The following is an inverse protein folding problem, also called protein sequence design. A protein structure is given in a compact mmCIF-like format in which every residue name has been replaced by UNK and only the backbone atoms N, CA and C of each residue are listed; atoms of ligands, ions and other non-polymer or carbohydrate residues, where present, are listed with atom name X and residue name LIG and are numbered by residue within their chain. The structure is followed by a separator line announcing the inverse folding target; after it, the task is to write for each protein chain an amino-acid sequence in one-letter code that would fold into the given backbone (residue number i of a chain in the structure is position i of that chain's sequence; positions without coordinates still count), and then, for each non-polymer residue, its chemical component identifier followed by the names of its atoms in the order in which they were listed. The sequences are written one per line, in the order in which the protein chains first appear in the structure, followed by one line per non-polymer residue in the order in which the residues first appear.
data_IF_608378738020
#
_entry.id   IF_608378738020
#
_cell.length_a   1.000
_cell.length_b   1.000
_cell.length_c   1.000
_cell.angle_alpha   90.00
_cell.angle_beta   90.00
_cell.angle_gamma   90.00
#
_symmetry.space_group_name_H-M   'P 1'
#
loop_
_entity.id
_entity.type
_entity.pdbx_description
1 polymer ?
#
# COMPACT_ATOMS: atom_id res chain seq x y z
N UNK A 1 14.51 10.38 -1.11
CA UNK A 1 13.39 10.32 -2.27
C UNK A 1 12.78 8.99 -2.14
N UNK A 2 11.47 9.37 -1.72
CA UNK A 2 10.61 8.23 -1.65
C UNK A 2 10.20 7.88 -3.40
N UNK A 3 10.35 6.93 -3.31
CA UNK A 3 9.79 6.09 -4.81
C UNK A 3 8.87 5.73 -4.94
N UNK A 4 8.13 6.75 -4.93
CA UNK A 4 6.29 6.55 -4.70
C UNK A 4 5.82 5.47 -5.69
N UNK A 5 4.64 4.38 -5.75
CA UNK A 5 4.58 3.35 -6.40
C UNK A 5 4.12 3.83 -8.07
N UNK A 6 4.18 5.29 -7.84
CA UNK A 6 3.53 5.83 -9.68
C UNK A 6 4.74 5.68 -10.05
N UNK A 7 6.28 5.42 -9.82
CA UNK A 7 7.84 5.17 -10.30
C UNK A 7 7.69 3.64 -11.11
N UNK A 8 6.89 2.93 -10.07
CA UNK A 8 7.09 1.75 -10.43
C UNK A 8 5.96 1.22 -11.37
N UNK A 9 4.41 1.79 -11.20
CA UNK A 9 3.20 1.85 -12.03
C UNK A 9 3.81 2.19 -13.50
N UNK A 10 4.26 3.95 -13.60
CA UNK A 10 5.18 4.70 -14.42
C UNK A 10 5.74 3.66 -15.43
N UNK A 11 6.29 3.10 -14.95
CA UNK A 11 7.22 1.66 -16.16
C UNK A 11 6.82 0.79 -16.59
N UNK A 12 5.50 1.15 -16.34
CA UNK A 12 4.54 0.07 -17.17
C UNK A 12 3.97 0.57 -18.18
N UNK A 13 4.60 0.65 -19.63
CA UNK A 13 4.15 1.58 -20.59
C UNK A 13 2.06 1.73 -21.24
N UNK A 14 2.06 -0.28 -20.61
CA UNK A 14 0.23 -0.20 -20.71
C UNK A 14 -0.51 0.39 -19.77
N UNK A 15 0.12 1.54 -19.08
CA UNK A 15 -1.01 2.25 -18.22
C UNK A 15 -0.62 3.84 -18.78
N UNK A 16 -0.32 4.02 -19.72
CA UNK A 16 -0.41 5.41 -20.03
C UNK A 16 -1.99 6.07 -20.78
N UNK A 17 -3.33 5.04 -20.16
CA UNK A 17 -4.93 5.23 -20.04
C UNK A 17 -4.92 5.86 -19.03
N UNK A 18 -4.28 5.53 -17.93
CA UNK A 18 -4.13 6.18 -16.53
C UNK A 18 -3.85 7.41 -16.56
N UNK A 19 -3.49 8.53 -16.90
CA UNK A 19 -2.55 9.42 -16.77
C UNK A 19 -3.35 10.83 -17.30
N UNK A 20 -4.47 10.64 -16.27
CA UNK A 20 -5.62 11.58 -15.81
C UNK A 20 -4.71 12.35 -14.31
N UNK A 21 -3.74 13.32 -13.99
CA UNK A 21 -3.73 13.25 -13.55
C UNK A 21 -4.01 13.58 -11.73
N UNK A 22 -5.56 14.07 -12.26
CA UNK A 22 -6.73 14.32 -10.79
C UNK A 22 -6.92 13.31 -10.91
N UNK A 23 -6.79 11.92 -11.35
CA UNK A 23 -7.37 10.43 -10.95
C UNK A 23 -6.21 10.04 -10.61
N UNK A 24 -4.99 10.29 -10.66
CA UNK A 24 -4.09 9.88 -10.05
C UNK A 24 -3.86 10.28 -8.71
N UNK A 25 -4.18 11.69 -8.22
CA UNK A 25 -3.70 12.13 -6.87
C UNK A 25 -4.96 12.00 -5.96
N UNK A 26 -6.32 11.23 -6.68
CA UNK A 26 -7.19 10.80 -6.27
C UNK A 26 -6.50 8.70 -5.58
N UNK A 27 -6.66 8.19 -6.70
CA UNK A 27 -5.60 6.75 -6.73
C UNK A 27 -4.40 7.26 -4.95
N UNK A 28 -3.82 7.84 -5.53
CA UNK A 28 -2.86 8.05 -4.51
C UNK A 28 -3.51 8.24 -2.88
N UNK A 29 -4.71 9.66 -2.93
CA UNK A 29 -4.90 9.70 -1.72
C UNK A 29 -5.59 8.14 -1.11
N UNK A 30 -6.35 7.89 -1.74
CA UNK A 30 -7.62 6.18 -1.81
C UNK A 30 -6.17 5.16 -1.11
N UNK A 31 -4.81 5.37 -1.88
CA UNK A 31 -3.90 4.30 -1.14
C UNK A 31 -3.26 4.53 0.05
N UNK A 32 -3.20 5.90 0.10
CA UNK A 32 -2.43 6.31 1.41
C UNK A 32 -3.87 5.98 2.52
N UNK A 33 -5.19 6.23 2.54
CA UNK A 33 -5.86 5.77 3.79
C UNK A 33 -6.41 4.50 3.91
N UNK A 34 -6.35 3.87 2.78
CA UNK A 34 -5.83 2.36 3.21
C UNK A 34 -5.00 2.10 3.58
N UNK A 35 -3.98 2.28 4.01
CA UNK A 35 -2.79 1.87 4.21
C UNK A 35 -2.54 2.31 5.53
N UNK A 36 -3.43 3.44 6.22
CA UNK A 36 -3.23 4.08 7.58
C UNK A 36 -4.46 3.22 8.38
N UNK A 37 -5.43 2.71 7.41
CA UNK A 37 -6.61 0.97 7.64
C UNK A 37 -5.37 -0.01 8.24
N UNK A 38 -5.08 -0.14 7.19
CA UNK A 38 -3.88 -1.45 7.90
C UNK A 38 -3.09 -1.32 8.95
N UNK A 39 -2.19 0.09 8.76
CA UNK A 39 -1.44 -0.09 10.29
C UNK A 39 -2.47 0.25 11.62
N UNK A 40 -3.57 0.43 11.64
CA UNK A 40 -4.36 0.74 12.56
C UNK A 40 -4.86 -0.77 13.09
N UNK A 41 -5.44 -1.53 11.96
CA UNK A 41 -5.74 -3.24 12.46
C UNK A 41 -4.25 -3.53 12.95
N UNK A 42 -3.36 -3.88 12.54
CA UNK A 42 -2.20 -4.27 12.52
C UNK A 42 -1.48 -4.06 14.25
N UNK A 43 -1.99 -2.33 14.66
CA UNK A 43 -1.78 -2.13 15.90
C UNK A 43 -2.78 -2.30 16.92
N UNK A 44 -4.00 -2.98 16.37
CA UNK A 44 -5.23 -4.14 17.09
C UNK A 44 -4.94 -5.33 17.40
N UNK A 45 -3.97 -5.99 16.29
CA UNK A 45 -3.83 -7.34 16.14
C UNK A 45 -2.60 -7.51 15.44
N UNK A 46 -1.61 -7.26 16.09
CA UNK A 46 -0.03 -7.42 15.95
C UNK A 46 0.51 -8.37 15.35
N UNK A 47 -0.02 -10.03 14.92
CA UNK A 47 -0.29 -10.79 15.03
C UNK A 47 -1.10 -11.65 13.64
N UNK A 48 -2.06 -10.46 13.15
CA UNK A 48 -2.99 -10.73 12.34
C UNK A 48 -2.22 -11.17 11.00
N UNK A 49 -2.63 -12.34 10.19
CA UNK A 49 -2.20 -12.55 8.81
C UNK A 49 -2.92 -11.79 7.61
N UNK A 50 -2.64 -12.07 6.82
CA UNK A 50 -3.09 -11.37 5.54
C UNK A 50 -4.56 -11.92 4.90
N UNK A 51 -4.68 -12.91 5.24
CA UNK A 51 -6.22 -13.23 5.15
C UNK A 51 -7.09 -12.81 6.31
N UNK A 52 -6.89 -12.60 7.45
CA UNK A 52 -7.64 -12.25 8.59
C UNK A 52 -7.47 -10.51 8.57
N UNK A 53 -6.82 -9.72 7.79
CA UNK A 53 -6.77 -8.35 7.22
C UNK A 53 -7.55 -8.50 6.04
N UNK A 54 -8.06 -9.57 5.03
CA UNK A 54 -8.37 -9.29 3.96
C UNK A 54 -9.92 -9.61 4.20
N UNK A 55 -10.39 -10.53 5.37
CA UNK A 55 -11.36 -10.64 5.85
C UNK A 55 -12.10 -8.75 6.52
N UNK A 56 -10.77 -8.30 7.29
CA UNK A 56 -11.60 -7.55 8.10
C UNK A 56 -12.27 -6.08 7.19
N UNK A 57 -10.97 -5.78 6.06
CA UNK A 57 -11.17 -4.46 5.15
C UNK A 57 -11.29 -4.83 4.10
N UNK A 58 -12.16 -6.09 3.99
CA UNK A 58 -12.61 -6.19 2.40
C UNK A 58 -11.66 -6.70 1.43
N UNK A 59 -10.88 -6.50 1.50
CA UNK A 59 -9.64 -7.11 0.12
C UNK A 59 -9.17 -8.12 -0.23
N UNK A 60 -9.11 -8.44 -1.65
CA UNK A 60 -8.24 -9.67 -1.66
C UNK A 60 -7.42 -9.95 -0.85
N UNK A 61 -7.25 -11.28 -0.37
CA UNK A 61 -5.87 -12.06 -0.28
C UNK A 61 -4.48 -11.52 -0.84
N UNK A 62 -4.61 -11.47 -1.66
CA UNK A 62 -3.22 -11.16 -2.60
C UNK A 62 -2.93 -9.53 -2.71
N UNK A 63 -4.39 -8.74 -2.14
CA UNK A 63 -4.01 -7.19 -2.15
C UNK A 63 -3.46 -7.09 -0.34
N UNK A 64 -3.94 -7.51 0.61
CA UNK A 64 -3.65 -7.79 2.04
C UNK A 64 -2.73 -8.10 1.71
N UNK A 65 -1.69 -9.47 1.01
CA UNK A 65 -0.31 -9.82 1.08
C UNK A 65 0.87 -8.52 0.67
N UNK A 66 -0.06 -8.45 -0.37
CA UNK A 66 0.69 -7.04 -1.15
C UNK A 66 1.36 -5.56 -0.22
N UNK A 67 0.13 -5.11 0.52
CA UNK A 67 0.32 -3.73 1.44
C UNK A 67 0.95 -4.62 2.74
N UNK A 68 0.77 -6.18 3.23
CA UNK A 68 1.85 -6.32 4.39
C UNK A 68 3.16 -6.11 4.05
N UNK A 69 3.46 -7.18 3.13
CA UNK A 69 4.70 -6.44 2.37
C UNK A 69 5.33 -5.10 2.10
N UNK A 70 4.50 -4.39 1.81
CA UNK A 70 5.00 -3.09 1.46
C UNK A 70 5.02 -2.38 2.46
N UNK A 71 4.21 -2.23 3.88
CA UNK A 71 4.93 -1.59 4.93
C UNK A 71 5.95 -2.18 5.89
N UNK A 72 5.98 -3.54 5.63
CA UNK A 72 7.25 -4.21 6.07
C UNK A 72 8.19 -3.22 5.61
N UNK A 73 8.42 -3.27 4.43
CA UNK A 73 9.61 -2.57 3.63
C UNK A 73 9.51 -1.72 4.05
N UNK A 74 8.93 -0.80 4.27
CA UNK A 74 8.59 0.94 4.81
C UNK A 74 9.49 0.64 5.93
N UNK A 75 8.96 0.18 6.79
CA UNK A 75 9.36 0.14 8.22
C UNK A 75 10.79 -0.19 8.64
N UNK A 76 11.93 -1.13 7.67
CA UNK A 76 13.02 -1.42 7.56
C UNK A 76 13.54 -0.43 6.79
N UNK A 77 13.14 0.47 5.83
CA UNK A 77 13.49 1.79 5.51
C UNK A 77 13.23 3.06 5.99
N UNK A 78 12.67 2.94 7.35
CA UNK A 78 12.28 3.85 8.44
C UNK A 78 13.35 3.87 9.45
N UNK A 79 13.42 1.96 9.96
CA UNK A 79 14.32 1.76 10.95
C UNK A 79 15.92 1.76 10.73
N UNK A 80 16.30 2.16 9.41
CA UNK A 80 17.80 1.70 8.68
C UNK A 80 18.61 2.82 9.36
N UNK A 81 18.26 4.31 9.45
CA UNK A 81 18.69 5.59 10.08
C UNK A 81 19.04 5.50 11.43
N UNK A 82 20.06 5.03 11.75
CA UNK A 82 20.69 5.79 13.19
C UNK A 82 21.96 5.24 13.09
#
# INVERSE_FOLDING_TARGET
MCQSLVHKVAQSKQLMAVTDPDILVLFESWLDELEDEVKDYLRQHPKGDAAELADNLGLSKSGADFLLAKLRREDQLEGGGQ
#
